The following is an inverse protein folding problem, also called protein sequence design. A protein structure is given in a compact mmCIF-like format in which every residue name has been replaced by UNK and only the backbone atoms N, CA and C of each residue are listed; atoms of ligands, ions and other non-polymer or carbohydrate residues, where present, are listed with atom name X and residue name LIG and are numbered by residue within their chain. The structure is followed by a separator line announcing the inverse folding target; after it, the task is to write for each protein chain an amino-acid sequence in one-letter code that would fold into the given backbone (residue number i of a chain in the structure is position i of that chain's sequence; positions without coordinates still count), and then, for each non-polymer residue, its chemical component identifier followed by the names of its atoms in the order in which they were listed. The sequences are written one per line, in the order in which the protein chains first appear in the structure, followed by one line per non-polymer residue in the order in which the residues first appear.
data_IF_390846431038
#
_entry.id   IF_390846431038
#
_cell.length_a   1.000
_cell.length_b   1.000
_cell.length_c   1.000
_cell.angle_alpha   90.00
_cell.angle_beta   90.00
_cell.angle_gamma   90.00
#
_symmetry.space_group_name_H-M   'P 1'
#
loop_
_entity.id
_entity.type
_entity.pdbx_description
1 polymer ?
#
# COMPACT_ATOMS: atom_id res chain seq x y z
N UNK A 1 19.77 17.70 63.17
CA UNK A 1 18.64 17.14 62.75
C UNK A 1 17.86 18.32 62.14
N UNK A 2 17.75 18.10 61.09
CA UNK A 2 17.21 18.64 60.02
C UNK A 2 16.67 17.79 59.12
N UNK A 3 15.00 17.35 59.50
CA UNK A 3 14.14 16.52 58.22
C UNK A 3 14.10 17.31 57.03
N UNK A 4 14.85 17.05 56.06
CA UNK A 4 14.30 17.63 54.52
C UNK A 4 12.93 17.01 53.76
N UNK A 5 12.10 17.38 53.70
CA UNK A 5 11.04 16.30 53.39
C UNK A 5 11.58 16.86 51.48
N UNK A 6 11.79 15.25 50.77
CA UNK A 6 11.95 15.56 49.85
C UNK A 6 10.52 14.91 48.47
N UNK A 7 9.88 16.12 48.10
CA UNK A 7 9.10 16.07 47.01
C UNK A 7 9.40 15.30 45.88
N UNK A 8 9.06 14.22 45.60
CA UNK A 8 9.46 13.52 44.62
C UNK A 8 8.38 13.99 43.30
N UNK A 9 8.47 14.75 42.45
CA UNK A 9 7.72 15.37 41.31
C UNK A 9 7.94 14.44 40.18
N UNK A 10 7.39 13.34 39.87
CA UNK A 10 7.24 12.86 39.26
C UNK A 10 6.72 13.69 37.60
N UNK A 11 7.43 13.88 36.39
CA UNK A 11 7.21 14.52 35.69
C UNK A 11 6.81 12.84 34.66
N UNK A 12 5.42 12.89 34.66
CA UNK A 12 5.09 11.97 33.42
C UNK A 12 5.44 12.71 32.18
N UNK A 13 6.14 12.86 31.03
CA UNK A 13 6.38 13.38 29.95
C UNK A 13 5.19 12.88 29.09
N UNK A 14 4.28 13.05 29.16
CA UNK A 14 3.01 12.62 28.20
C UNK A 14 3.80 13.00 27.06
N UNK A 15 4.33 11.86 26.14
CA UNK A 15 4.79 11.86 24.80
C UNK A 15 3.10 11.87 24.36
N UNK A 16 3.22 13.23 23.66
CA UNK A 16 2.46 13.62 22.55
C UNK A 16 2.46 12.87 21.71
N UNK A 17 2.02 11.66 21.39
CA UNK A 17 2.03 10.53 20.75
C UNK A 17 0.66 11.41 19.62
N UNK A 18 1.35 12.37 18.66
CA UNK A 18 0.71 13.18 17.78
C UNK A 18 0.63 11.64 16.83
N UNK A 19 -0.74 11.04 16.63
CA UNK A 19 -1.25 9.71 15.73
C UNK A 19 -1.09 10.68 14.38
N UNK A 20 -0.22 10.93 13.87
CA UNK A 20 -0.10 11.44 12.82
C UNK A 20 -1.32 10.49 11.20
N UNK A 21 -2.42 11.45 11.28
CA UNK A 21 -3.75 11.06 10.44
C UNK A 21 -2.42 10.73 9.28
N UNK A 22 -2.33 9.80 8.75
CA UNK A 22 -2.02 10.32 6.97
C UNK A 22 -3.06 10.47 6.32
N UNK A 23 -2.09 12.03 5.39
CA UNK A 23 -2.66 12.41 4.57
C UNK A 23 -2.51 12.24 3.11
N UNK A 24 -3.95 12.81 2.09
CA UNK A 24 -3.14 12.13 0.75
C UNK A 24 -2.03 13.24 0.27
N UNK A 25 -1.67 11.92 -0.38
CA UNK A 25 -0.02 12.36 -0.81
C UNK A 25 1.51 11.67 0.03
N UNK A 26 0.55 11.45 1.03
CA UNK A 26 1.57 10.76 1.96
C UNK A 26 2.29 9.09 1.05
N UNK A 27 3.63 9.07 1.00
CA UNK A 27 4.23 8.09 0.72
C UNK A 27 4.03 7.09 2.15
N UNK A 28 3.21 6.56 2.10
CA UNK A 28 3.05 5.43 3.35
C UNK A 28 2.76 3.85 2.70
N UNK A 29 3.62 2.78 3.58
CA UNK A 29 3.33 1.26 3.58
C UNK A 29 3.38 0.88 2.10
N UNK A 30 4.58 1.35 1.34
CA UNK A 30 4.85 0.75 -0.15
C UNK A 30 4.33 1.77 -1.08
N UNK A 31 3.14 2.52 -0.54
CA UNK A 31 2.66 3.08 -1.93
C UNK A 31 1.79 4.86 -1.53
N UNK A 32 1.13 5.24 -2.14
CA UNK A 32 0.60 7.06 -1.73
C UNK A 32 -0.59 6.66 -1.70
N UNK A 33 -0.35 7.43 -0.47
CA UNK A 33 -2.24 7.34 0.40
C UNK A 33 -2.98 8.33 -1.03
N UNK A 34 -4.36 7.75 -1.40
CA UNK A 34 -4.95 8.57 -2.33
C UNK A 34 -6.41 8.97 -2.12
N UNK A 35 -6.94 8.63 -0.64
CA UNK A 35 -7.90 8.45 -0.11
C UNK A 35 -7.88 8.32 1.71
N UNK A 36 -8.96 8.93 1.98
CA UNK A 36 -9.11 8.99 3.67
C UNK A 36 -10.05 8.92 4.38
N UNK A 37 -10.71 7.39 5.32
CA UNK A 37 -11.70 7.73 5.63
C UNK A 37 -12.04 8.53 6.54
N UNK A 38 -13.31 9.24 6.90
CA UNK A 38 -13.60 10.14 7.71
C UNK A 38 -13.51 8.95 9.07
N UNK A 39 -13.69 7.80 9.47
CA UNK A 39 -13.09 7.09 10.33
C UNK A 39 -12.44 7.01 11.18
N UNK A 40 -10.70 7.42 10.43
CA UNK A 40 -9.44 6.94 10.08
C UNK A 40 -9.32 5.67 9.11
N UNK A 41 -8.01 6.03 8.60
CA UNK A 41 -7.73 5.10 7.83
C UNK A 41 -8.01 5.32 6.33
N UNK A 42 -7.57 4.58 5.30
CA UNK A 42 -7.39 4.70 4.06
C UNK A 42 -7.57 4.15 2.90
N UNK A 43 -6.89 4.38 2.24
CA UNK A 43 -6.45 3.71 0.49
C UNK A 43 -5.12 3.97 -0.03
N UNK A 44 -4.17 3.27 -0.06
CA UNK A 44 -2.55 3.20 -1.10
C UNK A 44 -2.81 2.82 -2.28
N UNK A 45 -2.57 3.63 -3.14
CA UNK A 45 -2.14 3.31 -4.54
C UNK A 45 -0.84 2.79 -4.71
N UNK A 46 -0.12 1.78 -5.61
CA UNK A 46 1.31 1.11 -5.68
C UNK A 46 1.64 2.29 -6.56
N UNK A 47 3.02 2.35 -6.63
CA UNK A 47 3.54 3.38 -7.19
C UNK A 47 4.29 3.00 -8.48
N UNK A 48 3.82 1.58 -8.63
CA UNK A 48 4.18 1.71 -10.31
C UNK A 48 3.00 0.14 -10.78
N UNK A 49 2.55 0.17 -12.08
CA UNK A 49 2.09 -0.71 -12.72
C UNK A 49 2.63 -2.29 -12.80
N UNK A 50 1.45 -3.65 -12.56
CA UNK A 50 2.10 -4.81 -11.70
C UNK A 50 2.37 -4.94 -13.53
N UNK A 51 3.16 -6.29 -13.87
CA UNK A 51 3.77 -6.54 -14.82
C UNK A 51 2.50 -8.05 -14.75
N UNK A 52 2.27 -8.64 -15.96
CA UNK A 52 1.55 -10.00 -16.67
C UNK A 52 2.59 -10.88 -16.59
N UNK A 53 3.00 -11.84 -15.69
CA UNK A 53 3.86 -13.23 -16.43
C UNK A 53 3.44 -14.18 -17.59
N UNK A 54 2.33 -14.16 -17.74
CA UNK A 54 1.76 -14.95 -18.31
C UNK A 54 0.47 -13.79 -19.49
N UNK A 55 0.93 -13.44 -20.01
CA UNK A 55 0.46 -12.65 -21.02
C UNK A 55 -0.05 -13.63 -22.07
N UNK A 56 -1.87 -13.50 -22.45
CA UNK A 56 -2.40 -14.19 -23.36
C UNK A 56 -1.29 -14.17 -24.78
N UNK A 57 -0.86 -15.46 -25.53
CA UNK A 57 -0.17 -15.48 -26.35
C UNK A 57 -0.19 -14.57 -27.43
N UNK A 58 0.97 -13.57 -28.14
CA UNK A 58 1.04 -13.46 -29.35
C UNK A 58 1.68 -11.67 -29.50
N UNK A 59 2.16 -11.14 -28.54
CA UNK A 59 2.10 -9.75 -29.10
C UNK A 59 3.34 -9.16 -28.01
N UNK A 60 4.20 -7.75 -28.58
CA UNK A 60 5.12 -6.93 -28.19
C UNK A 60 5.31 -6.48 -26.67
N UNK A 61 6.35 -5.80 -26.48
CA UNK A 61 7.04 -5.65 -24.76
C UNK A 61 6.12 -4.95 -23.90
N UNK A 62 4.97 -4.39 -24.60
CA UNK A 62 4.05 -3.64 -23.79
C UNK A 62 2.97 -4.88 -23.14
N UNK A 63 2.76 -6.11 -23.81
CA UNK A 63 2.15 -7.13 -23.55
C UNK A 63 2.48 -7.63 -22.21
N UNK A 64 3.99 -7.88 -21.88
CA UNK A 64 4.11 -8.18 -19.89
C UNK A 64 3.64 -6.78 -18.82
N UNK A 65 2.34 -5.70 -19.77
CA UNK A 65 2.11 -4.87 -18.57
C UNK A 65 0.57 -4.84 -18.88
N UNK A 66 -0.29 -5.75 -19.57
CA UNK A 66 -1.32 -5.52 -19.64
C UNK A 66 -1.94 -7.13 -19.30
N UNK A 67 -3.73 -7.08 -18.54
CA UNK A 67 -4.31 -7.90 -18.35
C UNK A 67 -5.42 -7.94 -19.04
N UNK A 68 -6.04 -9.17 -18.90
CA UNK A 68 -7.44 -8.88 -19.12
C UNK A 68 -8.24 -8.94 -17.59
N UNK A 69 -9.65 -8.31 -17.93
CA UNK A 69 -10.33 -8.11 -16.91
C UNK A 69 -10.82 -9.36 -16.62
N UNK A 70 -11.13 -10.95 -17.12
CA UNK A 70 -11.82 -11.71 -17.02
C UNK A 70 -11.79 -12.35 -18.48
N UNK A 71 -12.83 -13.63 -18.36
CA UNK A 71 -13.67 -14.39 -19.72
C UNK A 71 -14.33 -13.35 -20.31
N UNK A 72 -14.48 -13.65 -21.20
CA UNK A 72 -15.82 -12.85 -22.81
C UNK A 72 -17.02 -12.80 -22.30
N UNK A 73 -17.22 -13.76 -21.21
CA UNK A 73 -19.38 -14.17 -20.69
C UNK A 73 -19.50 -14.31 -19.64
N UNK A 74 -18.46 -14.48 -19.01
CA UNK A 74 -18.43 -14.53 -17.09
C UNK A 74 -18.51 -13.89 -16.47
N UNK A 75 -19.87 -14.01 -15.72
CA UNK A 75 -20.56 -13.04 -14.74
C UNK A 75 -20.32 -13.25 -13.12
N UNK A 76 -18.89 -12.74 -12.82
CA UNK A 76 -18.82 -12.60 -11.42
C UNK A 76 -19.37 -12.08 -10.80
N UNK A 77 -20.17 -12.85 -9.67
CA UNK A 77 -21.08 -12.42 -9.22
C UNK A 77 -20.69 -11.64 -7.64
N UNK A 78 -21.64 -10.20 -7.34
CA UNK A 78 -20.61 -9.36 -6.38
C UNK A 78 -19.77 -8.40 -6.75
N UNK A 79 -18.78 -8.39 -8.14
CA UNK A 79 -17.77 -7.49 -8.50
C UNK A 79 -18.72 -5.75 -9.39
N UNK A 80 -20.30 -5.75 -9.34
CA UNK A 80 -20.79 -5.21 -9.90
C UNK A 80 -21.02 -3.47 -8.78
N UNK A 81 -20.71 -3.90 -7.88
CA UNK A 81 -20.23 -2.83 -6.94
C UNK A 81 -19.13 -1.59 -6.82
N UNK A 82 -18.98 -0.48 -7.35
CA UNK A 82 -18.46 0.56 -7.55
C UNK A 82 -17.84 1.27 -6.35
N UNK A 83 -18.56 1.81 -5.59
CA UNK A 83 -18.29 2.55 -4.36
C UNK A 83 -16.91 2.39 -3.80
N UNK A 84 -16.23 3.84 -3.77
CA UNK A 84 -15.06 3.28 -2.62
C UNK A 84 -14.73 2.97 -1.18
N UNK A 85 -14.11 1.62 -0.98
CA UNK A 85 -13.93 0.46 -0.66
C UNK A 85 -14.38 -0.60 -0.96
N UNK A 86 -14.89 -0.57 -2.30
CA UNK A 86 -15.53 -1.94 -2.86
C UNK A 86 -14.41 -2.82 -3.32
N UNK A 87 -13.31 -2.20 -3.87
CA UNK A 87 -12.60 -2.98 -4.45
C UNK A 87 -11.47 -4.42 -4.00
N UNK A 88 -11.79 -4.22 -2.56
CA UNK A 88 -11.31 -5.31 -1.97
C UNK A 88 -12.55 -6.58 -2.03
N UNK A 89 -13.86 -6.28 -1.49
CA UNK A 89 -14.67 -7.32 -1.75
C UNK A 89 -14.52 -7.59 -3.00
N UNK A 90 -14.66 -6.94 -3.88
CA UNK A 90 -14.61 -7.10 -5.38
C UNK A 90 -13.75 -8.33 -5.88
N UNK A 91 -12.59 -7.84 -5.56
CA UNK A 91 -11.55 -8.61 -6.00
C UNK A 91 -11.83 -9.76 -5.39
N UNK A 92 -11.83 -10.35 -3.81
CA UNK A 92 -12.07 -11.30 -3.12
C UNK A 92 -12.75 -11.84 -3.96
N UNK A 93 -14.58 -11.82 -4.46
CA UNK A 93 -15.42 -12.16 -5.26
C UNK A 93 -14.75 -12.90 -6.53
N UNK A 94 -13.99 -12.31 -7.57
CA UNK A 94 -13.10 -12.76 -8.19
C UNK A 94 -12.27 -13.66 -8.51
N UNK A 95 -11.83 -13.76 -7.19
CA UNK A 95 -11.14 -14.95 -6.43
C UNK A 95 -11.49 -16.03 -6.20
N UNK A 96 -12.26 -16.11 -5.70
CA UNK A 96 -13.68 -16.89 -5.47
C UNK A 96 -14.52 -17.83 -6.99
N UNK A 97 -14.40 -17.06 -7.69
CA UNK A 97 -14.76 -17.48 -9.51
C UNK A 97 -13.63 -18.01 -9.90
N UNK A 98 -12.47 -17.54 -9.56
CA UNK A 98 -11.17 -17.72 -10.92
C UNK A 98 -10.13 -17.98 -9.44
N UNK A 99 -10.03 -18.96 -8.72
CA UNK A 99 -8.89 -19.15 -7.26
C UNK A 99 -7.81 -19.65 -8.41
N UNK A 100 -7.71 -19.83 -9.72
CA UNK A 100 -6.12 -20.22 -10.44
C UNK A 100 -5.29 -18.56 -9.91
N UNK A 101 -4.51 -18.16 -9.19
CA UNK A 101 -3.39 -17.36 -9.41
C UNK A 101 -2.49 -17.55 -9.99
N UNK A 102 -2.71 -18.73 -11.10
CA UNK A 102 -1.12 -18.56 -11.91
C UNK A 102 -2.17 -18.09 -13.08
N UNK A 103 -3.22 -17.42 -13.12
CA UNK A 103 -3.71 -16.80 -14.49
C UNK A 103 -3.78 -15.77 -14.55
N UNK A 104 -4.37 -15.38 -15.64
CA UNK A 104 -3.63 -13.67 -16.64
C UNK A 104 -4.47 -12.71 -16.44
N UNK A 105 -5.44 -13.10 -15.53
CA UNK A 105 -5.78 -11.74 -15.30
C UNK A 105 -5.62 -10.69 -14.42
N UNK A 106 -6.67 -9.44 -14.59
CA UNK A 106 -5.93 -7.80 -13.39
C UNK A 106 -6.24 -8.32 -12.17
N UNK A 107 -7.09 -9.15 -11.80
CA UNK A 107 -6.93 -9.66 -10.24
C UNK A 107 -5.75 -10.00 -9.89
N UNK A 108 -5.59 -11.06 -10.56
CA UNK A 108 -4.24 -12.06 -10.08
C UNK A 108 -3.12 -11.47 -9.71
N UNK A 109 -3.02 -10.52 -10.69
CA UNK A 109 -1.85 -9.11 -10.70
C UNK A 109 -1.51 -8.71 -9.53
N UNK A 110 -2.52 -8.13 -8.91
CA UNK A 110 -3.00 -7.29 -7.36
C UNK A 110 -2.63 -8.86 -6.82
N UNK A 111 -3.35 -9.69 -6.54
CA UNK A 111 -3.56 -10.77 -5.36
C UNK A 111 -1.72 -11.31 -5.37
N UNK A 112 -1.00 -11.43 -6.46
CA UNK A 112 0.52 -11.71 -6.36
C UNK A 112 1.23 -10.77 -6.04
N UNK A 113 0.97 -9.90 -6.00
CA UNK A 113 1.88 -8.91 -5.83
C UNK A 113 2.55 -8.63 -4.42
N UNK A 114 3.89 -8.74 -4.60
CA UNK A 114 4.47 -8.62 -2.79
C UNK A 114 5.48 -7.37 -2.65
N UNK A 115 5.07 -6.03 -3.58
CA UNK A 115 5.57 -4.80 -4.01
C UNK A 115 5.49 -4.36 -2.80
N UNK A 116 6.67 -3.63 -2.27
CA UNK A 116 6.72 -2.88 -1.07
C UNK A 116 6.42 -3.53 0.40
N UNK A 117 6.68 -4.68 -0.09
CA UNK A 117 6.62 -5.78 1.05
C UNK A 117 5.29 -6.01 2.03
N UNK A 118 3.78 -5.87 0.96
CA UNK A 118 2.90 -6.36 1.38
C UNK A 118 2.39 -7.01 0.43
N UNK A 119 1.33 -8.16 0.57
CA UNK A 119 0.38 -9.43 0.26
C UNK A 119 -0.82 -9.03 0.43
N UNK A 120 -1.53 -8.00 0.44
CA UNK A 120 -2.93 -7.04 0.85
C UNK A 120 -3.39 -6.59 -0.75
N UNK A 121 -2.62 -6.60 -1.41
CA UNK A 121 -2.95 -5.90 -2.58
C UNK A 121 -4.33 -6.23 -3.68
N UNK A 122 -5.20 -5.26 -4.31
CA UNK A 122 -6.31 -5.75 -4.90
C UNK A 122 -6.42 -4.56 -6.09
N UNK A 123 -7.34 -5.29 -7.03
CA UNK A 123 -7.76 -4.09 -8.01
C UNK A 123 -8.80 -3.39 -7.50
N UNK A 124 -8.44 -1.88 -7.98
CA UNK A 124 -9.54 -0.85 -7.17
C UNK A 124 -10.82 -1.05 -7.84
N UNK A 125 -12.15 -0.79 -7.08
CA UNK A 125 -13.50 -0.35 -7.34
C UNK A 125 -13.22 0.92 -8.39
N UNK A 126 -14.14 0.82 -9.57
CA UNK A 126 -14.08 2.03 -10.40
C UNK A 126 -14.09 3.44 -9.81
N UNK A 127 -15.11 3.87 -8.49
CA UNK A 127 -15.13 4.91 -8.06
C UNK A 127 -13.68 5.52 -7.62
N UNK A 128 -12.23 3.94 -6.70
CA UNK A 128 -11.15 4.15 -6.53
C UNK A 128 -10.47 4.51 -7.62
N UNK A 129 -10.69 3.88 -8.57
CA UNK A 129 -9.83 4.28 -9.61
C UNK A 129 -10.12 5.73 -10.37
N UNK A 130 -11.20 6.76 -10.09
CA UNK A 130 -11.34 7.80 -10.88
C UNK A 130 -10.81 8.35 -9.43
N UNK A 131 -10.77 8.46 -8.34
CA UNK A 131 -9.95 8.69 -7.27
C UNK A 131 -8.89 8.78 -7.64
N UNK A 132 -7.97 8.31 -7.41
CA UNK A 132 -6.75 8.00 -7.88
C UNK A 132 -6.72 8.94 -9.14
N UNK A 133 -7.27 9.24 -10.45
CA UNK A 133 -7.06 9.97 -11.42
C UNK A 133 -7.14 11.15 -10.93
N UNK A 134 -8.22 11.44 -9.87
CA UNK A 134 -8.26 12.75 -9.34
C UNK A 134 -6.94 13.78 -9.09
N UNK A 135 -6.01 12.57 -8.15
CA UNK A 135 -4.62 12.89 -7.52
C UNK A 135 -3.27 12.34 -8.69
N UNK A 136 -3.91 12.36 -9.65
CA UNK A 136 -2.74 11.34 -10.22
C UNK A 136 -1.57 12.03 -10.65
N UNK A 137 -1.68 13.84 -10.47
CA UNK A 137 -0.50 14.58 -10.52
C UNK A 137 0.39 14.21 -8.91
N UNK A 138 -0.25 14.43 -7.94
CA UNK A 138 0.53 13.99 -6.76
C UNK A 138 1.27 12.44 -6.63
N UNK A 139 -0.01 12.05 -6.78
CA UNK A 139 0.32 10.31 -7.24
C UNK A 139 1.83 9.87 -7.89
N UNK A 140 1.91 10.58 -9.36
CA UNK A 140 2.89 10.50 -10.27
C UNK A 140 3.99 11.24 -9.25
N UNK A 141 4.21 12.22 -9.21
CA UNK A 141 5.21 13.09 -8.19
C UNK A 141 5.80 12.52 -7.14
N UNK A 142 5.13 11.32 -6.15
CA UNK A 142 5.99 10.53 -5.23
C UNK A 142 6.37 9.45 -5.45
N UNK A 143 5.41 8.84 -6.81
CA UNK A 143 6.01 7.43 -7.44
C UNK A 143 7.14 7.47 -7.84
N UNK A 144 7.82 8.65 -8.57
CA UNK A 144 8.59 8.75 -9.08
C UNK A 144 9.91 8.99 -8.00
N UNK A 145 9.55 9.70 -6.98
CA UNK A 145 10.67 9.79 -6.11
C UNK A 145 10.80 8.73 -4.88
N UNK A 146 10.26 7.70 -5.19
CA UNK A 146 10.24 6.69 -4.51
C UNK A 146 10.69 5.08 -5.58
N UNK A 147 11.26 5.63 -6.60
CA UNK A 147 11.77 5.02 -7.51
C UNK A 147 10.10 3.85 -8.76
N UNK A 148 9.36 4.51 -8.74
CA UNK A 148 8.01 3.59 -9.20
C UNK A 148 8.21 4.38 -10.20
N UNK A 149 7.17 4.91 -11.31
CA UNK A 149 6.59 5.54 -12.89
C UNK A 149 5.14 5.99 -12.84
N UNK A 150 5.45 7.48 -13.25
CA UNK A 150 3.96 7.97 -13.66
C UNK A 150 3.43 6.78 -14.38
N UNK A 151 1.49 7.35 -14.49
CA UNK A 151 0.59 6.89 -14.91
C UNK A 151 0.99 7.15 -16.80
N UNK A 152 0.73 5.90 -17.79
CA UNK A 152 1.65 6.06 -19.20
C UNK A 152 0.30 7.78 -19.85
N UNK A 153 1.49 7.98 -20.35
CA UNK A 153 1.06 9.30 -21.79
C UNK A 153 -0.20 8.25 -22.55
N UNK A 154 0.23 7.27 -22.83
CA UNK A 154 -0.96 6.48 -23.57
C UNK A 154 -2.03 5.95 -23.00
N UNK A 155 -2.69 6.58 -21.70
CA UNK A 155 -3.54 5.71 -21.50
C UNK A 155 -5.34 6.01 -21.96
N UNK A 156 -4.86 6.77 -23.10
CA UNK A 156 -6.01 6.51 -23.85
C UNK A 156 -6.62 5.66 -24.27
N UNK A 157 -5.26 4.77 -24.97
CA UNK A 157 -5.20 3.57 -26.17
C UNK A 157 -4.83 2.00 -24.92
N UNK A 158 -4.77 2.98 -23.70
CA UNK A 158 -4.31 1.19 -22.04
C UNK A 158 -4.76 2.16 -21.50
N UNK A 159 -6.11 1.96 -20.86
CA UNK A 159 -6.45 2.77 -19.61
C UNK A 159 -6.20 1.16 -18.56
N UNK A 160 -6.73 1.85 -17.39
CA UNK A 160 -6.31 1.03 -16.62
C UNK A 160 -7.86 0.27 -15.97
N UNK A 161 -7.81 -1.27 -15.63
CA UNK A 161 -8.99 -1.74 -15.35
C UNK A 161 -9.71 -0.93 -14.04
N UNK A 162 -10.83 -1.05 -13.48
CA UNK A 162 -11.22 -1.61 -12.37
C UNK A 162 -11.72 -2.71 -11.56
N UNK A 163 -12.12 -3.14 -10.71
CA UNK A 163 -12.38 -4.68 -10.41
C UNK A 163 -14.01 -4.48 -10.19
N UNK A 164 -14.44 -3.24 -10.92
CA UNK A 164 -16.07 -2.90 -11.15
C UNK A 164 -16.59 -3.64 -12.66
N UNK A 165 -17.03 -4.72 -12.49
CA UNK A 165 -18.11 -5.13 -13.64
C UNK A 165 -19.51 -4.87 -14.28
N UNK A 166 -19.79 -4.34 -15.04
CA UNK A 166 -20.79 -3.87 -15.38
C UNK A 166 -22.04 -4.43 -14.86
N UNK A 167 -23.09 -3.41 -14.17
CA UNK A 167 -24.20 -4.21 -13.31
C UNK A 167 -25.36 -4.49 -14.43
N UNK A 168 -25.41 -4.93 -15.38
CA UNK A 168 -26.02 -5.67 -16.50
C UNK A 168 -26.61 -6.68 -15.95
N UNK A 169 -27.68 -7.64 -16.30
CA UNK A 169 -27.64 -8.60 -15.94
C UNK A 169 -28.39 -9.28 -16.92
N UNK A 170 -28.23 -9.04 -18.24
CA UNK A 170 -28.07 -9.47 -19.61
C UNK A 170 -26.94 -9.42 -20.31
N UNK A 171 -25.82 -8.39 -19.88
CA UNK A 171 -24.61 -8.62 -20.98
C UNK A 171 -23.69 -8.56 -20.03
N UNK A 172 -22.73 -9.40 -19.83
CA UNK A 172 -21.91 -9.34 -18.65
C UNK A 172 -19.99 -9.28 -19.34
N UNK A 173 -20.25 -8.73 -20.66
CA UNK A 173 -18.91 -8.69 -21.37
C UNK A 173 -17.99 -7.66 -21.08
N UNK A 174 -18.49 -7.22 -20.45
CA UNK A 174 -18.02 -6.16 -19.83
C UNK A 174 -17.53 -5.16 -18.54
N UNK A 175 -15.99 -5.21 -18.00
CA UNK A 175 -16.10 -4.03 -16.85
C UNK A 175 -15.58 -2.69 -17.23
N UNK A 176 -15.45 -1.75 -16.36
CA UNK A 176 -15.18 -0.67 -16.21
C UNK A 176 -13.49 -0.58 -16.58
N UNK A 177 -12.72 0.49 -17.08
CA UNK A 177 -11.90 1.13 -17.51
C UNK A 177 -11.84 2.32 -17.15
N UNK A 178 -10.60 3.15 -16.46
CA UNK A 178 -10.56 4.67 -16.60
C UNK A 178 -9.10 5.04 -16.69
N UNK A 179 -8.80 6.66 -17.16
CA UNK A 179 -7.46 6.76 -17.87
C UNK A 179 -8.07 8.41 -16.68
N UNK A 180 -6.45 9.02 -16.89
CA UNK A 180 -6.40 10.42 -16.94
C UNK A 180 -7.12 11.54 -17.71
N UNK A 181 -7.78 12.39 -17.77
CA UNK A 181 -8.45 13.58 -18.49
C UNK A 181 -8.93 14.33 -17.74
N UNK A 182 -9.46 15.55 -18.30
CA UNK A 182 -9.97 16.73 -17.66
C UNK A 182 -11.78 16.80 -18.24
N UNK A 183 -12.11 16.56 -17.73
CA UNK A 183 -12.65 15.27 -16.38
C UNK A 183 -12.20 13.63 -16.30
N UNK A 184 -11.76 12.89 -15.62
CA UNK A 184 -11.46 11.68 -15.49
C UNK A 184 -12.50 11.14 -16.49
N UNK A 185 -11.80 9.92 -17.36
CA UNK A 185 -12.88 9.46 -18.25
C UNK A 185 -12.82 8.24 -18.14
N UNK A 186 -13.93 7.83 -17.90
CA UNK A 186 -14.43 6.13 -17.70
C UNK A 186 -15.16 5.73 -18.35
N UNK A 187 -14.96 4.19 -18.80
CA UNK A 187 -16.13 3.36 -19.48
C UNK A 187 -16.25 2.07 -19.53
N UNK A 188 -16.78 1.39 -20.27
CA UNK A 188 -16.83 -0.01 -20.04
C UNK A 188 -16.60 -0.50 -20.92
N UNK A 189 -15.46 -1.34 -20.60
CA UNK A 189 -14.78 -2.18 -22.50
C UNK A 189 -14.99 -4.18 -21.98
N UNK A 190 -14.53 -4.31 -23.06
CA UNK A 190 -14.68 -5.99 -23.20
C UNK A 190 -13.78 -6.42 -22.35
N UNK A 191 -13.70 -7.65 -21.15
CA UNK A 191 -13.29 -8.14 -20.53
C UNK A 191 -12.23 -8.49 -21.37
N UNK A 192 -12.05 -9.06 -22.24
CA UNK A 192 -10.65 -10.11 -23.05
C UNK A 192 -10.40 -8.61 -23.65
N UNK A 193 -9.97 -7.44 -23.24
CA UNK A 193 -9.44 -6.94 -23.90
C UNK A 193 -8.16 -6.62 -23.11
N UNK A 194 -6.44 -6.48 -23.02
CA UNK A 194 -5.80 -5.98 -22.14
C UNK A 194 -5.38 -4.99 -21.93
N UNK A 195 -5.44 -4.41 -21.10
CA UNK A 195 -5.33 -3.36 -20.26
C UNK A 195 -4.66 -3.04 -19.07
N UNK A 196 -3.87 -2.27 -18.69
CA UNK A 196 -3.44 -1.96 -17.20
C UNK A 196 -3.67 -2.13 -16.15
N UNK A 197 -2.83 -2.49 -14.98
CA UNK A 197 -2.92 -2.86 -13.89
C UNK A 197 -2.51 -1.95 -12.89
N UNK A 198 -2.90 -1.39 -11.85
CA UNK A 198 -2.09 -0.76 -10.81
C UNK A 198 -3.07 -0.95 -9.10
N UNK A 199 -2.84 -2.00 -8.78
CA UNK A 199 -3.22 -2.53 -7.55
C UNK A 199 -3.03 -1.38 -6.25
N UNK A 200 -4.14 -1.52 -5.53
CA UNK A 200 -4.29 -0.38 -4.24
C UNK A 200 -4.45 -1.52 -2.89
N UNK A 201 -4.64 -0.92 -1.69
CA UNK A 201 -4.51 -1.81 -0.74
C UNK A 201 -5.06 -0.83 0.23
N UNK A 202 -5.62 -1.64 1.88
CA UNK A 202 -6.50 -0.85 3.07
C UNK A 202 -5.16 -0.47 4.00
N UNK A 203 -5.45 0.47 4.67
CA UNK A 203 -4.48 0.65 5.63
C UNK A 203 -5.74 0.70 6.73
N UNK A 204 -6.21 0.97 8.30
CA UNK A 204 -6.51 1.04 9.31
C UNK A 204 -5.97 2.08 9.87
N UNK A 205 -6.97 2.75 10.82
CA UNK A 205 -6.06 3.90 11.59
C UNK A 205 -5.47 3.82 12.68
N UNK A 206 -5.53 2.21 13.08
CA UNK A 206 -4.56 1.57 14.04
C UNK A 206 -3.04 0.93 13.58
N UNK A 207 -2.48 1.50 12.52
CA UNK A 207 -1.27 0.63 12.06
C UNK A 207 0.27 1.60 12.75
N UNK A 208 0.00 1.78 14.14
CA UNK A 208 0.73 1.45 15.27
C UNK A 208 1.03 0.89 16.33
N UNK A 209 -0.01 -0.42 16.22
CA UNK A 209 0.87 -1.20 16.95
C UNK A 209 0.77 -2.76 16.07
N UNK A 210 2.15 -2.50 15.50
CA UNK A 210 3.06 -4.14 15.54
C UNK A 210 3.08 -4.03 16.95
N UNK A 211 2.80 -4.35 17.66
CA UNK A 211 3.67 -5.53 18.86
C UNK A 211 4.13 -5.82 17.91
N UNK A 212 5.94 -6.30 17.54
CA UNK A 212 6.79 -6.38 17.12
C UNK A 212 6.74 -7.56 18.13
N UNK A 213 6.43 -9.21 17.96
CA UNK A 213 6.58 -9.89 18.91
C UNK A 213 7.64 -9.32 20.44
N UNK A 214 7.33 -9.20 21.56
CA UNK A 214 8.38 -8.62 22.41
C UNK A 214 9.72 -9.83 22.37
N UNK A 215 10.29 -9.94 21.47
CA UNK A 215 11.37 -10.48 21.92
C UNK A 215 12.10 -9.96 23.13
N UNK A 216 12.32 -10.33 24.24
CA UNK A 216 13.76 -10.09 25.49
C UNK A 216 14.89 -10.01 24.63
N UNK A 217 14.76 -8.92 24.20
CA UNK A 217 15.93 -8.48 23.76
C UNK A 217 17.38 -8.64 24.62
N UNK A 218 18.38 -9.04 24.90
CA UNK A 218 19.73 -8.70 25.80
C UNK A 218 20.24 -8.25 25.19
N UNK A 219 20.78 -7.12 26.37
CA UNK A 219 22.73 -6.12 25.63
C UNK A 219 23.03 -7.72 25.51
N UNK A 220 24.11 -7.68 24.35
CA UNK A 220 25.04 -8.34 24.08
C UNK A 220 26.72 -7.73 24.06
N UNK A 221 26.85 -6.24 24.11
CA UNK A 221 27.76 -5.62 23.85
C UNK A 221 27.38 -3.92 24.03
N UNK A 222 28.04 -3.17 24.42
CA UNK A 222 28.20 -1.93 24.63
C UNK A 222 29.41 -0.93 24.14
N UNK A 223 29.56 -0.09 23.45
CA UNK A 223 30.69 0.05 22.64
C UNK A 223 30.40 1.79 22.67
N UNK A 224 31.90 2.23 22.34
CA UNK A 224 31.68 3.35 22.20
C UNK A 224 31.59 4.10 21.03
N UNK A 225 31.12 5.53 20.19
CA UNK A 225 30.81 5.94 19.07
C UNK A 225 32.20 5.31 18.32
N UNK A 226 33.59 4.54 18.93
CA UNK A 226 34.67 4.09 18.41
C UNK A 226 34.91 2.65 17.87
N UNK A 227 33.30 2.01 18.34
CA UNK A 227 33.48 0.53 18.46
C UNK A 227 34.35 0.22 19.08
N UNK A 228 34.74 0.50 20.70
CA UNK A 228 35.74 -0.30 21.27
C UNK A 228 34.31 -0.39 22.74
N UNK A 229 34.64 -1.55 23.34
CA UNK A 229 33.74 -1.94 24.05
C UNK A 229 34.32 -1.40 25.55
N UNK A 230 32.94 -0.85 26.26
CA UNK A 230 32.91 -0.05 27.37
C UNK A 230 31.66 -0.23 28.33
N UNK A 231 32.08 0.13 29.80
CA UNK A 231 30.78 -0.48 30.37
C UNK A 231 30.30 1.12 30.37
N UNK A 232 28.69 1.13 30.68
CA UNK A 232 28.31 2.39 30.87
C UNK A 232 28.87 3.57 31.78
N UNK A 233 29.25 5.15 30.56
CA UNK A 233 29.49 5.62 31.76
C UNK A 233 28.79 7.04 31.26
N UNK A 234 28.92 7.85 32.07
CA UNK A 234 27.86 8.88 31.84
C UNK A 234 28.57 10.04 30.81
N UNK A 235 27.36 11.05 30.25
CA UNK A 235 28.05 11.80 29.69
C UNK A 235 28.80 11.34 28.25
N UNK A 236 28.70 10.16 28.03
CA UNK A 236 28.99 9.68 26.79
C UNK A 236 28.29 8.88 26.22
N UNK A 237 28.50 9.42 24.37
CA UNK A 237 27.42 8.38 23.78
C UNK A 237 27.68 6.81 23.36
N UNK A 238 26.71 5.70 24.13
CA UNK A 238 27.35 4.66 23.83
C UNK A 238 26.18 3.92 23.04
N UNK A 239 26.86 2.70 21.89
CA UNK A 239 25.92 1.97 21.21
C UNK A 239 25.51 0.44 22.00
N UNK A 240 24.00 0.25 22.28
CA UNK A 240 24.06 -0.76 22.71
C UNK A 240 23.37 -2.06 21.93
N UNK A 241 24.04 -2.94 21.75
CA UNK A 241 24.04 -4.15 20.84
C UNK A 241 23.11 -5.19 21.59
N UNK A 242 22.09 -5.57 20.87
CA UNK A 242 21.40 -7.05 21.26
C UNK A 242 21.08 -7.71 20.27
N UNK A 243 20.68 -8.70 21.35
CA UNK A 243 20.39 -10.79 20.48
C UNK A 243 20.30 -10.33 19.81
N UNK A 244 19.31 -9.48 19.33
CA UNK A 244 18.03 -9.96 17.74
C UNK A 244 18.91 -9.45 16.63
N UNK A 245 20.30 -8.74 17.00
CA UNK A 245 20.91 -7.60 16.00
C UNK A 245 21.05 -6.53 15.94
N UNK A 246 19.67 -6.10 16.94
CA UNK A 246 19.23 -4.91 16.87
C UNK A 246 20.30 -3.80 17.55
N UNK A 247 20.42 -2.24 17.79
CA UNK A 247 21.15 -1.45 18.26
C UNK A 247 20.48 0.15 18.43
N UNK A 248 20.64 0.00 19.74
CA UNK A 248 20.02 1.67 20.11
C UNK A 248 21.45 2.43 20.43
N UNK A 249 21.10 4.14 20.12
CA UNK A 249 22.01 4.38 21.03
C UNK A 249 21.42 4.96 22.14
N UNK A 250 22.18 5.05 23.30
CA UNK A 250 22.11 6.07 24.44
C UNK A 250 22.98 6.68 25.02
N UNK A 251 22.77 7.43 26.18
CA UNK A 251 23.37 8.78 26.47
C UNK A 251 22.83 8.77 27.88
N UNK A 252 23.61 8.31 29.28
CA UNK A 252 23.42 8.33 30.21
C UNK A 252 23.99 10.11 30.86
N UNK A 253 22.94 10.96 31.44
CA UNK A 253 23.81 12.20 31.57
C UNK A 253 23.74 12.14 33.10
N UNK A 254 25.20 12.56 33.53
CA UNK A 254 24.98 12.74 34.87
C UNK A 254 25.83 14.22 35.23
N UNK A 255 25.01 14.91 36.55
CA UNK A 255 25.30 16.34 36.63
C UNK A 255 26.42 15.91 37.12
#
# INVERSE_FOLDING_TARGET
MKNATYIFILYFCIINLSLQAQSIGDFYQGGVVFYTYPSGGGLIVDIADLSNPNPPSGTTPLDSLLSRWGGYSDFVAGTSVDSIGAGETNTQNFMNFYPDLNGCYAVHQCVNSTRGGYNDWFLPSRNELIEIFNHKSLIDSIALLNGGHTFDAFAQQYPYWSSSQTPSLTDFRYAYVAYSSQPVFDLLRSKILEYKVRAVRSFSANAGINSKPIVNKEIVKIVNLLGQEISPEPNIPLLYIYSDGSVEKKMIIKE
#
